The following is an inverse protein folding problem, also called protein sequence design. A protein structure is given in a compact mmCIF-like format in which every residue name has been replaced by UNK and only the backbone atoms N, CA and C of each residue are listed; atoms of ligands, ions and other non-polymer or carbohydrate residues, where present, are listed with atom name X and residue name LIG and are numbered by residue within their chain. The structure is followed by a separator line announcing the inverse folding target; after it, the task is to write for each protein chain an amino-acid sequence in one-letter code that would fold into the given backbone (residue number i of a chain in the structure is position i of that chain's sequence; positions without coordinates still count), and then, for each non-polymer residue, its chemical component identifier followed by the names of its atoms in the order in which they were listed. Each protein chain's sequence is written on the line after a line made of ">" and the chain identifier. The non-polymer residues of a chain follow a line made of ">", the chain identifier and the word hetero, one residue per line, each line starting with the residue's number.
data_IF_406839150376
#
_entry.id   IF_406839150376
#
_cell.length_a   1.000
_cell.length_b   1.000
_cell.length_c   1.000
_cell.angle_alpha   90.00
_cell.angle_beta   90.00
_cell.angle_gamma   90.00
#
_symmetry.space_group_name_H-M   'P 1'
#
loop_
_entity.id
_entity.type
_entity.pdbx_description
1 polymer ?
#
# COMPACT_ATOMS: atom_id res chain seq x y z
N UNK A 1 2.73 -31.71 0.71
CA UNK A 1 1.41 -30.58 1.34
C UNK A 1 2.21 -29.91 2.10
N UNK A 2 1.42 -28.45 1.54
CA UNK A 2 2.52 -27.30 2.03
C UNK A 2 1.65 -26.93 3.22
N UNK A 3 2.22 -26.22 4.08
CA UNK A 3 1.22 -26.32 5.77
C UNK A 3 1.56 -24.40 5.49
N UNK A 4 1.80 -23.78 4.43
CA UNK A 4 1.53 -22.34 4.04
C UNK A 4 0.08 -21.66 4.61
N UNK A 5 0.58 -20.92 5.62
CA UNK A 5 -0.66 -20.22 6.50
C UNK A 5 -1.48 -19.17 5.58
N UNK A 6 -2.61 -19.13 4.94
CA UNK A 6 -3.02 -18.32 4.25
C UNK A 6 -3.23 -16.68 5.06
N UNK A 7 -2.63 -15.93 4.61
CA UNK A 7 -2.96 -14.66 5.02
C UNK A 7 -4.68 -14.14 5.44
N UNK A 8 -4.58 -13.56 6.54
CA UNK A 8 -6.55 -13.28 7.13
C UNK A 8 -6.79 -12.00 6.70
N UNK A 9 -6.04 -10.78 6.82
CA UNK A 9 -6.23 -9.52 6.63
C UNK A 9 -5.47 -9.09 5.28
N UNK A 10 -6.63 -9.01 4.16
CA UNK A 10 -6.22 -7.91 3.11
C UNK A 10 -6.59 -6.50 3.07
N UNK A 11 -5.81 -5.68 3.12
CA UNK A 11 -6.57 -4.36 3.11
C UNK A 11 -7.27 -3.84 1.56
N UNK A 12 -8.20 -3.33 1.42
CA UNK A 12 -9.28 -2.79 0.21
C UNK A 12 -9.01 -1.74 0.39
N UNK A 13 -8.19 -0.60 -1.06
CA UNK A 13 -8.43 0.42 -0.87
C UNK A 13 -8.71 1.24 -2.31
N UNK A 14 -9.40 2.56 -2.30
CA UNK A 14 -10.15 2.94 -3.81
C UNK A 14 -9.63 3.96 -3.78
N UNK A 15 -9.10 4.15 -4.75
CA UNK A 15 -8.36 5.36 -5.33
C UNK A 15 -9.03 6.08 -6.74
N UNK A 16 -9.58 7.25 -6.86
CA UNK A 16 -9.87 7.78 -7.83
C UNK A 16 -9.41 7.61 -9.01
N UNK A 17 -8.19 7.31 -9.80
CA UNK A 17 -7.25 7.00 -10.67
C UNK A 17 -6.56 6.03 -10.31
N UNK A 18 -7.47 4.54 -10.05
CA UNK A 18 -6.75 3.44 -9.46
C UNK A 18 -6.08 2.71 -10.82
N UNK A 19 -6.40 3.10 -12.75
CA UNK A 19 -4.88 2.65 -13.19
C UNK A 19 -4.10 3.15 -12.79
N UNK A 20 -3.72 4.79 -12.57
CA UNK A 20 -2.70 5.08 -12.40
C UNK A 20 -2.30 4.89 -10.98
N UNK A 21 -2.84 4.45 -9.97
CA UNK A 21 -2.44 3.81 -8.68
C UNK A 21 -1.30 3.03 -8.51
N UNK A 22 -1.84 2.01 -9.52
CA UNK A 22 -1.94 0.38 -9.30
C UNK A 22 -0.49 0.56 -10.12
N UNK A 23 -0.19 1.44 -11.10
CA UNK A 23 1.24 1.15 -11.83
C UNK A 23 2.44 1.89 -11.05
N UNK A 24 1.54 3.08 -10.06
CA UNK A 24 2.67 3.66 -8.93
C UNK A 24 3.16 2.89 -7.99
N UNK A 25 2.36 2.05 -7.17
CA UNK A 25 2.46 1.52 -6.06
C UNK A 25 3.40 0.32 -6.41
N UNK A 26 3.47 -0.30 -7.60
CA UNK A 26 4.48 -1.06 -8.15
C UNK A 26 5.87 -0.47 -8.15
N UNK A 27 5.93 0.64 -8.60
CA UNK A 27 6.82 1.13 -9.56
C UNK A 27 7.75 1.77 -8.14
N UNK A 28 6.67 2.59 -6.91
CA UNK A 28 7.44 3.12 -5.69
C UNK A 28 7.66 2.68 -4.80
N UNK A 29 6.86 1.63 -4.24
CA UNK A 29 6.45 0.45 -3.20
C UNK A 29 7.20 -0.88 -3.31
N UNK A 30 7.35 -1.22 -4.64
CA UNK A 30 8.04 -2.65 -4.92
C UNK A 30 7.05 -3.45 -5.03
N UNK A 31 5.82 -2.97 -5.26
CA UNK A 31 4.14 -4.33 -5.05
C UNK A 31 4.37 -5.16 -6.32
N UNK A 32 4.30 -6.25 -6.74
CA UNK A 32 4.60 -6.77 -7.77
C UNK A 32 2.92 -6.88 -8.21
N UNK A 33 2.86 -6.55 -9.08
CA UNK A 33 1.24 -6.60 -10.17
C UNK A 33 0.78 -8.27 -10.42
N UNK A 34 -0.29 -8.74 -9.55
CA UNK A 34 -0.73 -9.64 -9.46
C UNK A 34 -1.98 -9.95 -10.21
N UNK A 35 -2.72 -9.29 -10.39
CA UNK A 35 -4.06 -9.50 -11.15
C UNK A 35 -4.72 -7.90 -11.04
N UNK A 36 -5.46 -8.00 -12.55
CA UNK A 36 -6.47 -7.03 -12.38
C UNK A 36 -7.87 -7.55 -13.38
N UNK A 37 -8.48 -6.70 -12.73
CA UNK A 37 -10.15 -7.27 -13.69
C UNK A 37 -10.45 -5.31 -14.05
N UNK A 38 -10.72 -5.52 -15.09
CA UNK A 38 -10.98 -4.36 -15.53
C UNK A 38 -12.36 -3.88 -15.13
N UNK A 39 -12.58 -2.70 -15.33
CA UNK A 39 -13.98 -2.26 -14.87
C UNK A 39 -14.14 -1.66 -16.62
N UNK A 40 -15.78 -0.72 -16.48
CA UNK A 40 -16.36 0.01 -17.53
C UNK A 40 -15.21 1.40 -17.81
N UNK A 41 -15.34 2.18 -18.21
CA UNK A 41 -14.64 3.17 -18.95
C UNK A 41 -13.27 3.71 -18.49
N UNK A 42 -12.41 2.48 -18.52
CA UNK A 42 -11.20 2.58 -18.21
C UNK A 42 -10.61 2.31 -16.78
N UNK A 43 -11.98 2.01 -15.98
CA UNK A 43 -11.76 2.08 -14.39
C UNK A 43 -10.90 0.63 -14.23
N UNK A 44 -10.55 0.30 -13.16
CA UNK A 44 -10.33 -0.97 -12.45
C UNK A 44 -11.72 -1.43 -11.29
N UNK A 45 -12.08 -2.67 -11.53
CA UNK A 45 -13.17 -3.67 -11.24
C UNK A 45 -12.53 -4.08 -9.95
N UNK A 46 -11.33 -4.82 -9.63
CA UNK A 46 -10.56 -5.46 -9.06
C UNK A 46 -8.98 -5.47 -9.23
N UNK A 47 -7.95 -5.35 -8.16
CA UNK A 47 -6.61 -5.52 -8.57
C UNK A 47 -5.82 -5.94 -7.34
N UNK A 48 -5.36 -6.42 -7.62
CA UNK A 48 -4.36 -6.83 -6.45
C UNK A 48 -2.68 -6.91 -6.91
N UNK A 49 -2.09 -6.31 -5.41
CA UNK A 49 -1.13 -6.28 -5.53
C UNK A 49 -0.36 -6.86 -4.15
N UNK A 50 1.29 -7.54 -4.86
CA UNK A 50 1.60 -8.53 -3.97
C UNK A 50 2.89 -8.53 -3.20
N UNK A 51 3.26 -8.68 -1.87
CA UNK A 51 4.66 -7.96 -1.53
C UNK A 51 4.57 -9.56 -0.67
N UNK A 52 5.87 -11.00 -0.89
CA UNK A 52 5.40 -11.71 -0.35
C UNK A 52 4.56 -12.20 -0.25
N UNK A 53 3.79 -12.79 0.68
CA UNK A 53 2.68 -13.73 0.99
C UNK A 53 1.56 -12.50 0.94
N UNK A 54 1.75 -11.14 1.36
CA UNK A 54 0.64 -10.06 1.60
C UNK A 54 0.62 -9.62 0.34
N UNK A 55 -1.18 -9.47 -0.14
CA UNK A 55 -1.96 -8.50 -1.24
C UNK A 55 -2.69 -7.78 -0.90
N UNK A 56 -2.20 -6.44 -1.32
CA UNK A 56 -3.31 -5.58 -1.17
C UNK A 56 -4.13 -5.43 -2.34
N UNK A 57 -5.56 -5.11 -2.00
CA UNK A 57 -6.70 -4.82 -3.11
C UNK A 57 -7.18 -3.59 -3.61
N UNK A 58 -7.15 -3.20 -4.77
CA UNK A 58 -7.50 -1.73 -4.96
C UNK A 58 -8.73 -1.85 -5.92
N UNK A 59 -9.29 -0.90 -6.17
CA UNK A 59 -10.50 -0.70 -7.10
C UNK A 59 -10.78 0.59 -7.19
N UNK A 60 -11.25 0.99 -8.41
CA UNK A 60 -11.61 2.43 -8.89
C UNK A 60 -12.38 2.82 -7.82
N UNK A 61 -12.76 3.97 -7.03
CA UNK A 61 -13.48 4.82 -6.39
C UNK A 61 -15.74 4.63 -6.94
N UNK A 62 -15.69 4.38 -6.08
CA UNK A 62 -17.56 4.08 -6.67
C UNK A 62 -18.63 4.09 -5.43
N UNK A 63 -19.70 4.47 -5.76
CA UNK A 63 -20.76 4.79 -4.45
C UNK A 63 -21.31 3.71 -4.80
N UNK A 64 -21.22 2.41 -3.45
CA UNK A 64 -22.00 1.29 -3.25
C UNK A 64 -21.80 0.94 -1.72
N UNK A 65 -22.01 0.10 -1.11
CA UNK A 65 -22.44 -0.18 0.07
C UNK A 65 -21.24 -0.03 0.88
N UNK A 66 -19.61 -0.11 0.73
CA UNK A 66 -18.96 0.13 1.44
C UNK A 66 -18.52 1.65 1.24
N UNK A 67 -19.19 2.57 0.13
CA UNK A 67 -18.96 3.75 0.07
C UNK A 67 -17.59 4.31 0.64
N UNK A 68 -16.46 3.63 0.21
CA UNK A 68 -15.55 4.09 0.22
C UNK A 68 -14.48 4.93 -0.48
N UNK A 69 -14.04 5.63 -0.03
CA UNK A 69 -13.08 7.19 -0.99
C UNK A 69 -12.10 7.07 -0.92
N UNK A 70 -10.90 7.86 -1.31
CA UNK A 70 -9.63 8.23 -1.56
C UNK A 70 -9.48 8.72 -0.11
N UNK A 71 -8.07 9.26 0.34
CA UNK A 71 -8.08 10.48 1.12
C UNK A 71 -7.88 11.85 0.55
N UNK A 72 -7.35 11.61 -0.74
CA UNK A 72 -7.96 13.11 -1.23
C UNK A 72 -9.13 13.97 -1.18
N UNK A 73 -9.81 12.68 -1.73
CA UNK A 73 -11.64 13.06 -1.94
C UNK A 73 -12.11 13.41 -0.16
N UNK A 74 -11.83 12.27 0.94
CA UNK A 74 -12.40 12.39 1.81
C UNK A 74 -12.37 12.99 2.39
N UNK A 75 -11.28 14.05 2.49
CA UNK A 75 -10.47 15.24 2.99
C UNK A 75 -9.94 14.51 4.55
N UNK A 76 -9.27 13.58 4.78
CA UNK A 76 -8.92 12.98 5.55
C UNK A 76 -8.19 11.17 5.96
N UNK A 77 -7.49 10.86 6.36
CA UNK A 77 -7.18 9.03 6.42
C UNK A 77 -6.93 8.78 8.24
N UNK A 78 -7.83 7.73 7.71
CA UNK A 78 -8.73 6.80 9.00
C UNK A 78 -7.61 6.04 9.30
N UNK A 79 -6.62 5.91 8.50
CA UNK A 79 -6.03 4.58 8.82
C UNK A 79 -4.52 4.26 7.82
N UNK A 80 -3.69 3.52 8.49
CA UNK A 80 -2.28 3.51 7.87
C UNK A 80 -2.12 1.91 7.83
N UNK A 81 -1.39 1.57 6.32
CA UNK A 81 -0.95 0.41 6.43
C UNK A 81 0.71 0.29 7.14
N UNK A 82 0.92 -0.47 7.83
CA UNK A 82 2.39 -0.88 7.96
C UNK A 82 2.73 -1.99 6.87
N UNK A 83 3.96 -2.23 6.59
CA UNK A 83 4.73 -2.85 5.69
C UNK A 83 5.95 -3.28 5.87
N UNK A 84 6.16 -4.84 6.11
CA UNK A 84 7.65 -5.04 6.26
C UNK A 84 8.64 -4.66 5.00
N UNK A 85 9.59 -4.46 5.51
CA UNK A 85 10.59 -4.19 4.01
C UNK A 85 11.90 -4.50 4.45
N UNK A 86 12.42 -5.57 4.31
CA UNK A 86 14.25 -5.60 4.56
C UNK A 86 15.30 -4.33 4.59
N UNK A 87 15.19 -3.54 3.64
CA UNK A 87 16.20 -2.61 3.39
C UNK A 87 15.49 -1.41 3.42
N UNK A 88 14.95 -0.73 4.39
CA UNK A 88 14.59 0.75 4.79
C UNK A 88 14.97 1.84 4.21
N UNK A 89 16.37 1.76 4.13
CA UNK A 89 16.45 3.04 3.30
C UNK A 89 16.68 2.99 2.09
N UNK A 90 17.14 1.65 1.24
CA UNK A 90 16.76 1.41 0.02
C UNK A 90 15.13 1.71 -0.42
N UNK A 91 14.09 1.23 0.07
CA UNK A 91 12.76 1.57 -0.05
C UNK A 91 12.66 2.92 -0.25
N UNK A 92 12.77 3.41 0.62
CA UNK A 92 13.04 4.88 1.15
C UNK A 92 13.61 5.38 0.20
N UNK A 93 14.29 5.50 -0.83
CA UNK A 93 15.32 6.18 -1.48
C UNK A 93 14.24 5.97 -2.90
N UNK A 94 13.71 4.68 -2.97
CA UNK A 94 13.18 4.66 -4.73
C UNK A 94 11.49 4.77 -4.29
N UNK A 95 10.81 4.98 -2.99
CA UNK A 95 9.47 5.99 -2.66
C UNK A 95 9.70 7.46 -3.28
N UNK A 96 10.97 8.05 -2.47
CA UNK A 96 11.11 9.34 -2.49
C UNK A 96 11.01 9.93 -4.19
N UNK A 97 12.42 8.91 -4.95
CA UNK A 97 12.66 9.06 -6.56
C UNK A 97 11.67 9.12 -7.32
N UNK A 98 10.42 7.90 -6.54
CA UNK A 98 8.80 8.09 -7.51
C UNK A 98 7.71 9.48 -6.85
N UNK A 99 8.24 10.01 -6.24
CA UNK A 99 7.43 11.10 -6.07
C UNK A 99 6.45 10.73 -4.48
N UNK A 100 6.77 10.13 -3.64
CA UNK A 100 5.91 9.57 -2.62
C UNK A 100 6.39 10.80 -2.31
N UNK A 101 4.78 11.38 -0.71
CA UNK A 101 5.45 12.43 -0.73
C UNK A 101 6.11 11.55 1.18
N UNK A 102 7.03 12.13 1.54
CA UNK A 102 8.13 11.88 3.00
C UNK A 102 7.31 12.36 3.80
N UNK A 103 6.01 11.69 4.82
CA UNK A 103 5.66 12.34 5.98
C UNK A 103 6.47 12.38 7.06
N UNK A 104 7.30 10.99 7.06
CA UNK A 104 7.58 10.84 8.04
C UNK A 104 9.37 10.60 7.82
N UNK A 105 10.65 11.23 7.98
CA UNK A 105 11.85 10.34 7.19
C UNK A 105 12.45 9.57 8.13
N UNK A 106 13.31 8.71 7.19
CA UNK A 106 13.60 7.44 7.62
C UNK A 106 14.31 7.89 8.84
N UNK A 107 14.31 6.83 10.38
CA UNK A 107 14.38 7.05 11.71
C UNK A 107 15.30 5.73 12.28
N UNK A 108 15.62 6.09 13.09
CA UNK A 108 15.55 4.72 13.84
C UNK A 108 14.79 4.50 14.71
N UNK A 109 14.14 3.70 15.53
CA UNK A 109 13.09 3.56 16.48
C UNK A 109 13.70 2.84 17.67
N UNK A 110 13.13 3.29 19.14
CA UNK A 110 14.08 2.97 20.36
C UNK A 110 14.24 1.57 20.69
N UNK A 111 13.21 0.95 19.76
CA UNK A 111 13.19 -0.27 19.75
C UNK A 111 14.24 -1.40 18.89
N UNK A 112 15.02 -0.98 17.97
CA UNK A 112 16.07 -1.33 17.43
C UNK A 112 15.86 -1.20 15.76
N UNK A 113 14.68 -1.04 15.49
CA UNK A 113 14.00 -1.27 13.59
C UNK A 113 14.52 0.33 13.12
N UNK A 114 13.98 0.80 11.68
CA UNK A 114 14.42 1.49 10.96
C UNK A 114 12.93 1.63 10.36
N UNK A 115 12.47 2.72 10.18
CA UNK A 115 11.05 3.16 9.74
C UNK A 115 10.60 4.32 8.83
N UNK A 116 9.94 4.50 7.69
CA UNK A 116 9.58 6.26 7.50
C UNK A 116 8.29 6.14 7.17
N UNK A 117 7.84 6.91 6.96
CA UNK A 117 6.05 7.01 6.20
C UNK A 117 6.12 7.98 5.04
N UNK A 118 5.62 7.91 4.34
CA UNK A 118 4.94 8.49 2.93
C UNK A 118 3.62 8.23 2.26
N UNK A 119 3.03 9.76 1.73
CA UNK A 119 1.96 9.40 1.12
C UNK A 119 1.56 8.77 -0.07
N UNK A 120 0.80 8.01 -0.81
CA UNK A 120 0.92 8.11 -1.95
C UNK A 120 0.11 9.10 -3.22
N UNK A 121 -0.15 9.31 -4.36
CA UNK A 121 -0.23 9.99 -4.69
C UNK A 121 -2.30 10.34 -4.41
N UNK A 122 -2.99 9.69 -4.11
CA UNK A 122 -4.26 10.08 -3.27
C UNK A 122 -3.88 10.01 -1.97
N UNK A 123 -2.84 10.05 -1.22
CA UNK A 123 -3.22 10.17 0.45
C UNK A 123 -3.26 8.80 1.14
N UNK A 124 -3.33 8.33 0.56
CA UNK A 124 -3.03 6.74 1.72
C UNK A 124 -2.12 7.25 1.77
N UNK A 125 -1.74 6.74 3.55
CA UNK A 125 -0.74 6.31 4.29
C UNK A 125 -0.12 5.45 4.31
N UNK A 126 0.87 5.40 4.10
CA UNK A 126 1.96 3.88 4.35
C UNK A 126 3.37 4.02 5.44
N UNK A 127 3.31 2.97 6.22
CA UNK A 127 4.42 3.19 6.72
C UNK A 127 4.92 2.07 6.57
N UNK A 128 6.36 1.78 6.50
CA UNK A 128 7.55 0.81 6.23
C UNK A 128 8.68 0.84 7.39
N UNK A 129 9.24 -0.24 7.40
CA UNK A 129 10.12 -0.65 8.55
C UNK A 129 10.33 -2.07 8.81
N UNK A 130 11.11 -2.30 9.14
CA UNK A 130 11.38 -3.87 9.35
C UNK A 130 11.54 -4.36 10.86
N UNK A 131 10.54 -4.24 11.69
CA UNK A 131 9.84 -4.68 12.96
C UNK A 131 8.87 -5.31 12.41
N UNK A 132 9.12 -6.39 12.81
CA UNK A 132 7.83 -7.52 12.53
C UNK A 132 7.37 -8.07 13.73
N UNK A 133 6.01 -7.91 13.94
CA UNK A 133 5.10 -8.65 15.46
C UNK A 133 5.56 -10.16 15.38
N UNK A 134 5.75 -10.25 16.83
CA UNK A 134 5.99 -11.85 17.07
C UNK A 134 4.47 -12.42 17.31
N UNK A 135 4.43 -13.36 16.53
CA UNK A 135 2.85 -14.37 17.11
C UNK A 135 2.86 -15.27 17.90
N UNK A 136 3.86 -15.17 18.96
CA UNK A 136 3.74 -16.44 19.77
C UNK A 136 3.34 -15.69 21.46
#
# INVERSE_FOLDING_TARGET
>A
MSDVAVPRVFPVLRYEDAPAAFEWLARAFGFEKQMVVPGPKGTIAHAQLKLGASVVMIATAQEDELNLKSPATAGAVTQALYVYVDDVAAHHDRAREAGADIIVGLEETPYGSREYAARDPEGHVWSFGNYAPELD
#
